data_IF_101210841871
#
_entry.id   IF_101210841871
#
_cell.length_a   1.000
_cell.length_b   1.000
_cell.length_c   1.000
_cell.angle_alpha   90.00
_cell.angle_beta   90.00
_cell.angle_gamma   90.00
#
_symmetry.space_group_name_H-M   'P 1'
#
loop_
_entity.id
_entity.type
_entity.pdbx_description
1 polymer ?
2 non-polymer ?
3 water ?
#
# COMPACT_ATOMS: atom_id res chain seq x y z
N UNK A 1 7.69 0.53 2.23
CA UNK A 1 8.73 -0.47 2.08
C UNK A 1 10.02 0.09 1.43
N UNK A 2 9.93 1.22 0.76
CA UNK A 2 10.98 1.86 -0.05
C UNK A 2 10.66 3.32 -0.32
N UNK A 3 11.49 4.02 -1.12
CA UNK A 3 11.41 5.48 -1.24
C UNK A 3 10.11 6.00 -1.91
N UNK A 4 9.48 5.19 -2.75
CA UNK A 4 8.20 5.58 -3.38
C UNK A 4 7.11 5.63 -2.34
N UNK A 5 7.09 4.62 -1.49
CA UNK A 5 6.07 4.47 -0.42
C UNK A 5 6.32 5.50 0.66
N UNK A 6 7.56 5.90 0.88
CA UNK A 6 7.89 6.99 1.85
C UNK A 6 7.26 8.32 1.42
N UNK A 7 7.44 8.70 0.16
CA UNK A 7 6.89 9.96 -0.37
C UNK A 7 5.35 9.89 -0.33
N UNK A 8 4.77 8.79 -0.83
CA UNK A 8 3.29 8.61 -0.78
C UNK A 8 2.77 8.75 0.65
N UNK A 9 3.39 8.08 1.62
CA UNK A 9 2.95 8.13 3.03
C UNK A 9 2.98 9.57 3.53
N UNK A 10 4.01 10.32 3.19
CA UNK A 10 4.21 11.72 3.62
C UNK A 10 3.02 12.57 3.13
N UNK A 11 2.57 12.32 1.91
CA UNK A 11 1.40 13.02 1.31
C UNK A 11 0.13 12.59 2.03
N UNK A 12 -0.07 11.27 2.23
CA UNK A 12 -1.32 10.77 2.80
C UNK A 12 -1.47 11.29 4.24
N UNK A 13 -0.41 11.31 5.00
CA UNK A 13 -0.53 11.60 6.47
C UNK A 13 -0.79 13.06 6.73
N UNK A 14 -0.48 13.96 5.82
CA UNK A 14 -0.72 15.41 6.06
C UNK A 14 -1.71 16.05 5.07
N UNK A 15 -1.86 15.51 3.86
CA UNK A 15 -2.61 16.21 2.79
C UNK A 15 -3.84 15.44 2.31
N UNK A 16 -4.38 14.50 3.07
CA UNK A 16 -5.65 13.87 2.66
C UNK A 16 -6.69 14.01 3.75
N UNK A 17 -7.95 13.98 3.32
CA UNK A 17 -9.13 13.88 4.23
C UNK A 17 -10.05 12.83 3.62
N UNK A 18 -10.99 12.33 4.39
CA UNK A 18 -12.04 11.44 3.83
C UNK A 18 -13.22 12.34 3.48
N UNK A 19 -13.61 12.39 2.20
CA UNK A 19 -14.74 13.20 1.74
C UNK A 19 -15.92 12.29 1.49
N UNK A 20 -17.10 12.69 1.93
CA UNK A 20 -18.34 11.88 1.76
C UNK A 20 -19.40 12.76 1.11
N UNK A 21 -19.82 12.40 -0.11
CA UNK A 21 -20.94 13.05 -0.84
C UNK A 21 -22.11 12.04 -0.85
N UNK A 22 -23.19 12.37 -1.51
CA UNK A 22 -24.33 11.42 -1.73
C UNK A 22 -23.93 10.30 -2.68
N UNK A 23 -22.79 10.45 -3.38
CA UNK A 23 -22.25 9.40 -4.28
C UNK A 23 -21.20 8.49 -3.61
N UNK A 24 -20.91 8.62 -2.29
CA UNK A 24 -20.05 7.74 -1.50
C UNK A 24 -18.87 8.46 -0.85
N UNK A 25 -17.91 7.66 -0.36
CA UNK A 25 -16.67 8.10 0.30
C UNK A 25 -15.55 8.10 -0.72
N UNK A 26 -14.77 9.19 -0.73
CA UNK A 26 -13.61 9.40 -1.61
C UNK A 26 -12.39 9.82 -0.78
N UNK A 27 -11.22 9.33 -1.18
CA UNK A 27 -9.94 10.00 -0.87
C UNK A 27 -10.02 11.40 -1.50
N UNK A 28 -9.66 12.41 -0.72
CA UNK A 28 -9.62 13.80 -1.15
C UNK A 28 -8.26 14.39 -0.81
N UNK A 29 -7.55 14.90 -1.82
CA UNK A 29 -6.21 15.52 -1.69
C UNK A 29 -6.34 17.02 -1.42
N UNK A 30 -5.84 17.45 -0.26
CA UNK A 30 -5.72 18.88 0.00
C UNK A 30 -4.46 19.42 -0.60
N UNK A 31 -4.51 20.56 -1.27
CA UNK A 31 -3.36 21.06 -2.07
C UNK A 31 -2.71 22.26 -1.39
N UNK A 32 -3.49 23.21 -0.88
CA UNK A 32 -2.99 24.40 -0.16
C UNK A 32 -4.18 25.09 0.47
N UNK A 33 -3.94 25.87 1.53
CA UNK A 33 -4.97 26.68 2.21
C UNK A 33 -6.19 25.76 2.48
N UNK A 34 -7.40 26.12 2.03
CA UNK A 34 -8.58 25.24 2.21
C UNK A 34 -9.04 24.65 0.87
N UNK A 35 -8.11 24.47 -0.04
CA UNK A 35 -8.37 24.04 -1.43
C UNK A 35 -7.99 22.56 -1.56
N UNK A 36 -8.92 21.76 -2.08
CA UNK A 36 -8.74 20.31 -2.27
C UNK A 36 -9.27 19.90 -3.64
N UNK A 37 -8.98 18.67 -4.03
CA UNK A 37 -9.47 18.10 -5.30
C UNK A 37 -10.17 16.78 -5.06
N UNK A 38 -11.08 16.44 -5.97
CA UNK A 38 -11.91 15.20 -5.86
C UNK A 38 -12.35 14.89 -7.29
N UNK A 39 -12.61 13.63 -7.67
CA UNK A 39 -13.14 13.36 -9.02
C UNK A 39 -14.50 14.04 -9.24
N UNK A 40 -14.74 14.57 -10.43
CA UNK A 40 -15.97 15.32 -10.68
C UNK A 40 -17.21 14.41 -10.48
N UNK A 41 -17.08 13.12 -10.72
CA UNK A 41 -18.22 12.19 -10.51
C UNK A 41 -18.62 12.03 -9.05
N UNK A 42 -17.89 12.57 -8.09
CA UNK A 42 -18.38 12.65 -6.69
C UNK A 42 -19.62 13.56 -6.51
N UNK A 43 -19.86 14.47 -7.47
CA UNK A 43 -21.00 15.39 -7.49
C UNK A 43 -21.05 16.24 -6.21
N UNK A 44 -20.01 17.02 -5.97
CA UNK A 44 -19.92 17.88 -4.77
C UNK A 44 -21.10 18.85 -4.81
N UNK A 45 -21.79 18.99 -3.70
CA UNK A 45 -22.87 19.98 -3.54
C UNK A 45 -22.47 21.11 -2.61
N UNK A 46 -23.45 21.76 -1.98
CA UNK A 46 -23.26 22.92 -1.09
C UNK A 46 -22.64 22.51 0.26
N UNK A 47 -22.88 21.27 0.66
CA UNK A 47 -22.45 20.62 1.94
C UNK A 47 -21.75 19.30 1.60
N UNK A 48 -20.62 19.06 2.26
CA UNK A 48 -19.83 17.81 2.09
C UNK A 48 -19.43 17.36 3.51
N UNK A 49 -19.26 16.07 3.75
CA UNK A 49 -18.68 15.60 5.03
C UNK A 49 -17.16 15.42 4.83
N UNK A 50 -16.36 15.96 5.74
CA UNK A 50 -14.88 15.89 5.73
C UNK A 50 -14.47 15.24 7.03
N UNK A 51 -13.97 14.02 6.98
CA UNK A 51 -13.65 13.25 8.21
C UNK A 51 -14.90 13.22 9.11
N UNK A 52 -16.07 12.99 8.54
CA UNK A 52 -17.42 12.86 9.18
C UNK A 52 -17.86 14.17 9.87
N UNK A 53 -17.30 15.31 9.49
CA UNK A 53 -17.79 16.64 9.95
C UNK A 53 -18.49 17.39 8.81
N UNK A 54 -19.70 17.84 9.08
CA UNK A 54 -20.51 18.60 8.11
C UNK A 54 -19.80 19.90 7.81
N UNK A 55 -19.51 20.12 6.53
CA UNK A 55 -18.64 21.21 6.06
C UNK A 55 -19.35 21.95 4.91
N UNK A 56 -19.48 23.27 5.02
CA UNK A 56 -19.95 24.09 3.89
C UNK A 56 -18.88 24.11 2.80
N UNK A 57 -19.32 24.00 1.54
CA UNK A 57 -18.48 24.18 0.34
C UNK A 57 -18.53 25.65 -0.06
N UNK A 58 -17.39 26.35 -0.03
CA UNK A 58 -17.32 27.79 -0.37
C UNK A 58 -17.23 27.98 -1.85
N UNK A 59 -16.71 27.01 -2.60
CA UNK A 59 -16.66 27.07 -4.07
C UNK A 59 -16.35 25.69 -4.59
N UNK A 60 -16.84 25.33 -5.76
CA UNK A 60 -16.52 24.04 -6.40
C UNK A 60 -16.54 24.28 -7.89
N UNK A 61 -15.50 23.84 -8.57
CA UNK A 61 -15.31 24.10 -10.01
C UNK A 61 -14.88 22.80 -10.69
N UNK A 62 -15.74 22.32 -11.54
CA UNK A 62 -15.42 21.17 -12.39
C UNK A 62 -14.57 21.61 -13.59
N UNK A 63 -13.34 21.18 -13.64
CA UNK A 63 -12.39 21.68 -14.67
C UNK A 63 -12.65 21.02 -16.02
N UNK A 64 -12.49 21.83 -17.06
CA UNK A 64 -12.54 21.41 -18.48
C UNK A 64 -11.34 22.05 -19.18
N UNK A 65 -10.81 21.42 -20.21
CA UNK A 65 -9.71 22.01 -20.98
C UNK A 65 -10.28 23.08 -21.91
N UNK A 66 -9.39 23.76 -22.65
CA UNK A 66 -9.80 24.90 -23.49
C UNK A 66 -10.56 24.43 -24.73
N UNK A 67 -10.52 23.13 -25.06
CA UNK A 67 -11.43 22.47 -26.06
C UNK A 67 -12.83 22.18 -25.48
N UNK A 68 -13.13 22.63 -24.25
CA UNK A 68 -14.38 22.38 -23.49
C UNK A 68 -14.54 20.85 -23.32
N UNK A 69 -13.46 20.10 -23.11
CA UNK A 69 -13.49 18.64 -22.76
C UNK A 69 -13.35 18.46 -21.23
N UNK A 70 -14.15 17.57 -20.68
CA UNK A 70 -14.03 17.11 -19.27
C UNK A 70 -12.57 16.76 -18.91
N UNK A 71 -12.06 17.22 -17.77
CA UNK A 71 -10.79 16.76 -17.14
C UNK A 71 -11.05 15.86 -15.90
N UNK A 72 -12.29 15.76 -15.40
CA UNK A 72 -12.72 14.87 -14.28
C UNK A 72 -12.11 15.28 -12.94
N UNK A 73 -11.58 16.51 -12.84
CA UNK A 73 -11.07 17.11 -11.58
C UNK A 73 -12.09 18.17 -11.17
N UNK A 74 -12.55 18.13 -9.92
CA UNK A 74 -13.28 19.26 -9.27
C UNK A 74 -12.34 19.85 -8.20
N UNK A 75 -12.14 21.16 -8.26
CA UNK A 75 -11.42 21.91 -7.23
C UNK A 75 -12.46 22.45 -6.27
N UNK A 76 -12.31 22.14 -4.99
CA UNK A 76 -13.26 22.47 -3.89
C UNK A 76 -12.53 23.35 -2.90
N UNK A 77 -13.18 24.44 -2.50
CA UNK A 77 -12.78 25.29 -1.34
C UNK A 77 -13.70 24.98 -0.16
N UNK A 78 -13.12 24.53 0.96
CA UNK A 78 -13.86 24.05 2.13
C UNK A 78 -13.93 25.16 3.19
N UNK A 79 -15.09 25.31 3.84
CA UNK A 79 -15.21 26.16 5.05
C UNK A 79 -14.67 25.42 6.27
N UNK A 80 -13.37 25.15 6.26
CA UNK A 80 -12.66 24.40 7.30
C UNK A 80 -11.85 25.39 8.17
N UNK A 81 -11.62 25.03 9.44
CA UNK A 81 -10.91 25.89 10.40
C UNK A 81 -9.41 25.65 10.37
N UNK A 82 -8.91 24.94 9.40
CA UNK A 82 -7.49 24.54 9.35
C UNK A 82 -7.04 24.51 7.88
N UNK A 83 -5.83 25.00 7.61
CA UNK A 83 -5.19 24.93 6.27
C UNK A 83 -4.43 23.61 6.07
N UNK A 84 -4.35 23.21 4.82
CA UNK A 84 -3.45 22.13 4.37
C UNK A 84 -2.02 22.68 4.26
N UNK A 85 -1.07 21.81 4.52
CA UNK A 85 0.32 22.01 4.06
C UNK A 85 0.34 22.31 2.56
N UNK A 86 1.03 23.35 2.14
CA UNK A 86 1.13 23.72 0.71
C UNK A 86 2.04 22.73 -0.02
N UNK A 87 1.46 21.93 -0.90
CA UNK A 87 2.21 20.91 -1.70
C UNK A 87 2.25 21.30 -3.17
N UNK A 88 1.96 22.55 -3.52
CA UNK A 88 1.90 22.90 -4.97
C UNK A 88 3.26 22.73 -5.65
N UNK A 89 4.35 22.83 -4.91
CA UNK A 89 5.70 22.66 -5.48
C UNK A 89 5.97 21.21 -5.87
N UNK A 90 5.11 20.27 -5.50
CA UNK A 90 5.27 18.85 -5.90
C UNK A 90 4.50 18.54 -7.17
N UNK A 91 3.74 19.49 -7.72
CA UNK A 91 2.88 19.25 -8.88
C UNK A 91 3.68 19.48 -10.15
N UNK A 92 3.57 18.58 -11.14
CA UNK A 92 4.23 18.83 -12.42
C UNK A 92 3.66 20.04 -13.17
N UNK A 93 4.51 20.65 -13.98
CA UNK A 93 4.10 21.79 -14.82
C UNK A 93 3.52 21.33 -16.15
N UNK A 94 3.97 20.19 -16.67
CA UNK A 94 3.54 19.71 -18.02
C UNK A 94 2.98 18.28 -17.97
N UNK A 95 2.19 17.93 -19.00
CA UNK A 95 1.78 16.53 -19.30
C UNK A 95 3.05 15.70 -19.51
N UNK A 96 3.14 14.50 -18.93
CA UNK A 96 4.31 13.61 -18.99
C UNK A 96 3.91 12.16 -18.72
N UNK A 97 4.83 11.26 -19.02
CA UNK A 97 4.81 9.84 -18.59
C UNK A 97 5.74 9.71 -17.41
N UNK A 98 5.60 8.65 -16.63
CA UNK A 98 6.37 8.47 -15.37
C UNK A 98 6.76 7.02 -15.14
N UNK A 99 7.82 6.80 -14.41
CA UNK A 99 8.10 5.41 -13.99
C UNK A 99 7.70 5.27 -12.53
N UNK A 100 7.37 4.06 -12.13
CA UNK A 100 7.41 3.63 -10.73
C UNK A 100 6.53 4.60 -9.96
N UNK A 101 5.23 4.49 -10.17
CA UNK A 101 4.24 5.24 -9.35
C UNK A 101 3.58 4.35 -8.27
N UNK A 102 3.03 5.04 -7.25
CA UNK A 102 2.21 4.48 -6.16
C UNK A 102 0.87 5.20 -6.18
N UNK A 103 -0.17 4.40 -6.08
CA UNK A 103 -1.56 4.83 -5.87
C UNK A 103 -1.91 4.61 -4.39
N UNK A 104 -2.31 5.70 -3.73
CA UNK A 104 -2.56 5.71 -2.27
C UNK A 104 -4.02 6.05 -2.00
N UNK A 105 -4.65 5.31 -1.11
CA UNK A 105 -6.09 5.44 -0.79
C UNK A 105 -6.23 5.44 0.72
N UNK A 106 -7.16 6.25 1.21
CA UNK A 106 -7.56 6.22 2.63
C UNK A 106 -9.06 6.50 2.78
N UNK A 107 -9.84 5.42 2.97
CA UNK A 107 -11.27 5.55 3.29
C UNK A 107 -11.58 4.62 4.47
N UNK A 108 -12.83 4.61 4.93
CA UNK A 108 -13.36 3.60 5.89
C UNK A 108 -13.14 2.16 5.40
N UNK A 109 -13.44 1.90 4.15
CA UNK A 109 -13.34 0.60 3.43
C UNK A 109 -11.86 0.22 3.27
N UNK A 110 -11.05 1.18 2.80
CA UNK A 110 -9.63 0.98 2.48
C UNK A 110 -8.71 1.96 3.23
N UNK A 111 -8.48 1.80 4.55
CA UNK A 111 -7.54 2.61 5.28
C UNK A 111 -6.09 2.20 4.96
N UNK A 112 -5.22 3.22 4.83
CA UNK A 112 -3.76 3.03 4.79
C UNK A 112 -3.39 2.06 3.67
N UNK A 113 -4.01 2.22 2.50
CA UNK A 113 -3.78 1.39 1.30
C UNK A 113 -2.78 2.06 0.35
N UNK A 114 -1.74 1.32 -0.05
CA UNK A 114 -0.70 1.77 -0.99
C UNK A 114 -0.51 0.70 -2.05
N UNK A 115 -0.58 1.07 -3.31
CA UNK A 115 -0.46 0.12 -4.48
C UNK A 115 0.70 0.55 -5.36
N UNK A 116 1.74 -0.28 -5.59
CA UNK A 116 2.77 -0.02 -6.58
C UNK A 116 2.18 -0.38 -7.94
N UNK A 117 1.90 0.64 -8.74
CA UNK A 117 1.21 0.47 -10.05
C UNK A 117 2.22 0.44 -11.19
N UNK A 118 3.48 0.78 -11.02
CA UNK A 118 4.48 0.67 -12.10
C UNK A 118 4.52 1.87 -13.00
N UNK A 119 4.81 1.64 -14.28
CA UNK A 119 4.88 2.67 -15.34
C UNK A 119 3.51 3.37 -15.53
N UNK A 120 3.56 4.67 -15.74
CA UNK A 120 2.35 5.49 -16.00
C UNK A 120 2.49 6.12 -17.38
N UNK A 121 1.55 5.79 -18.26
CA UNK A 121 1.48 6.32 -19.63
C UNK A 121 0.67 7.62 -19.64
N UNK A 122 1.18 8.64 -20.34
CA UNK A 122 0.34 9.76 -20.81
C UNK A 122 -0.61 9.20 -21.87
N UNK A 123 -1.80 8.77 -21.48
CA UNK A 123 -2.77 8.05 -22.34
C UNK A 123 -3.53 9.04 -23.22
N UNK A 124 -3.93 10.17 -22.63
CA UNK A 124 -4.60 11.28 -23.31
C UNK A 124 -6.11 11.19 -23.27
N UNK A 125 -6.72 10.87 -24.40
CA UNK A 125 -8.20 10.75 -24.52
C UNK A 125 -8.68 9.40 -23.96
N UNK A 126 -9.75 9.47 -23.16
CA UNK A 126 -10.47 8.30 -22.65
C UNK A 126 -11.95 8.65 -22.64
N UNK A 127 -12.74 7.69 -23.09
CA UNK A 127 -14.20 7.72 -22.91
C UNK A 127 -14.51 7.13 -21.53
N UNK A 128 -14.65 8.00 -20.54
CA UNK A 128 -14.73 7.58 -19.14
C UNK A 128 -16.19 7.54 -18.73
N UNK A 129 -16.74 6.34 -18.56
CA UNK A 129 -18.18 6.19 -18.25
C UNK A 129 -19.09 6.89 -19.25
N UNK A 130 -18.73 6.85 -20.54
CA UNK A 130 -19.42 7.55 -21.64
C UNK A 130 -19.06 9.04 -21.82
N UNK A 131 -18.22 9.63 -20.96
CA UNK A 131 -17.86 11.07 -21.08
C UNK A 131 -16.48 11.19 -21.71
N UNK A 132 -16.32 11.88 -22.86
CA UNK A 132 -14.99 12.12 -23.39
C UNK A 132 -14.17 12.91 -22.36
N UNK A 133 -12.95 12.47 -22.13
CA UNK A 133 -12.10 12.99 -21.04
C UNK A 133 -10.68 13.13 -21.55
N UNK A 134 -10.01 14.23 -21.19
CA UNK A 134 -8.62 14.47 -21.63
C UNK A 134 -7.64 14.39 -20.46
N UNK A 135 -6.34 14.40 -20.78
CA UNK A 135 -5.22 14.43 -19.78
C UNK A 135 -5.27 13.22 -18.85
N UNK A 136 -5.59 12.05 -19.40
CA UNK A 136 -5.65 10.76 -18.66
C UNK A 136 -4.26 10.08 -18.65
N UNK A 137 -3.88 9.63 -17.45
CA UNK A 137 -2.73 8.75 -17.12
C UNK A 137 -3.29 7.34 -16.94
N UNK A 138 -2.56 6.36 -17.47
CA UNK A 138 -2.93 4.93 -17.40
C UNK A 138 -1.79 4.11 -16.75
N UNK A 139 -2.19 3.15 -15.92
CA UNK A 139 -1.26 2.19 -15.29
C UNK A 139 -1.90 0.83 -15.37
N UNK A 140 -1.05 -0.21 -15.50
CA UNK A 140 -1.54 -1.61 -15.66
C UNK A 140 -1.69 -2.21 -14.28
N UNK A 141 -2.73 -1.84 -13.55
CA UNK A 141 -3.14 -2.49 -12.29
C UNK A 141 -4.64 -2.60 -12.32
N UNK A 142 -5.19 -3.74 -11.89
CA UNK A 142 -6.62 -3.92 -11.74
C UNK A 142 -7.17 -3.24 -10.49
N UNK A 143 -7.34 -1.93 -10.61
CA UNK A 143 -8.04 -1.09 -9.58
C UNK A 143 -9.55 -1.41 -9.50
N UNK A 144 -10.14 -1.12 -8.34
CA UNK A 144 -11.49 -1.54 -7.91
C UNK A 144 -12.20 -0.36 -7.33
N UNK A 145 -13.52 -0.47 -7.33
CA UNK A 145 -14.45 0.49 -6.72
C UNK A 145 -13.99 0.71 -5.28
N UNK A 146 -13.96 1.97 -4.88
CA UNK A 146 -13.42 2.38 -3.58
C UNK A 146 -12.10 3.16 -3.70
N UNK A 147 -11.45 3.11 -4.86
CA UNK A 147 -10.11 3.71 -5.07
C UNK A 147 -10.19 5.11 -5.70
N UNK A 148 -11.38 5.57 -6.08
CA UNK A 148 -11.49 6.88 -6.76
C UNK A 148 -11.11 7.98 -5.77
N UNK A 149 -10.33 8.95 -6.27
CA UNK A 149 -9.75 10.02 -5.47
C UNK A 149 -8.36 9.67 -4.99
N UNK A 150 -7.97 8.40 -5.12
CA UNK A 150 -6.64 7.92 -4.73
C UNK A 150 -5.57 8.78 -5.31
N UNK A 151 -4.52 9.02 -4.56
CA UNK A 151 -3.44 9.92 -5.03
C UNK A 151 -2.36 9.12 -5.75
N UNK A 152 -1.97 9.60 -6.92
CA UNK A 152 -0.87 8.97 -7.72
C UNK A 152 0.38 9.83 -7.54
N UNK A 153 1.47 9.20 -7.07
CA UNK A 153 2.75 9.87 -6.77
C UNK A 153 3.89 9.08 -7.42
N UNK A 154 4.94 9.82 -7.70
CA UNK A 154 6.33 9.30 -7.82
C UNK A 154 7.13 9.91 -6.65
N UNK A 155 8.37 9.45 -6.42
CA UNK A 155 9.31 10.20 -5.55
C UNK A 155 9.38 11.62 -6.13
N UNK A 156 8.94 12.54 -5.32
CA UNK A 156 9.08 13.96 -5.46
C UNK A 156 7.88 14.57 -6.11
N UNK A 157 6.94 13.80 -6.73
CA UNK A 157 5.85 14.42 -7.50
C UNK A 157 4.49 13.81 -7.22
N UNK A 158 3.50 14.69 -7.07
CA UNK A 158 2.06 14.35 -6.98
C UNK A 158 1.48 14.57 -8.37
N UNK A 159 1.12 13.48 -9.08
CA UNK A 159 0.92 13.56 -10.54
C UNK A 159 -0.55 13.39 -10.93
N UNK A 160 -1.43 12.91 -10.08
CA UNK A 160 -2.79 12.60 -10.52
C UNK A 160 -3.68 12.08 -9.42
N UNK A 161 -4.98 12.03 -9.72
CA UNK A 161 -5.97 11.38 -8.84
C UNK A 161 -6.72 10.30 -9.65
N UNK A 162 -6.89 9.15 -9.01
CA UNK A 162 -7.58 7.98 -9.60
C UNK A 162 -9.02 8.30 -9.95
N UNK A 163 -9.46 8.08 -11.20
CA UNK A 163 -10.85 8.39 -11.60
C UNK A 163 -11.58 7.17 -12.19
N UNK A 164 -10.90 6.07 -12.55
CA UNK A 164 -11.62 4.91 -13.09
C UNK A 164 -10.74 3.76 -13.46
N UNK A 165 -11.37 2.72 -14.03
CA UNK A 165 -10.59 1.59 -14.55
C UNK A 165 -11.44 0.63 -15.35
N UNK A 166 -10.84 -0.33 -15.99
CA UNK A 166 -11.59 -1.26 -16.88
C UNK A 166 -11.40 -2.71 -16.43
N UNK A 167 -10.89 -2.93 -15.22
CA UNK A 167 -10.68 -4.27 -14.68
C UNK A 167 -9.25 -4.75 -14.87
N UNK A 168 -8.56 -4.32 -15.94
CA UNK A 168 -7.12 -4.60 -16.20
C UNK A 168 -6.23 -3.38 -15.91
N UNK A 169 -6.69 -2.20 -16.32
CA UNK A 169 -6.00 -0.90 -16.22
C UNK A 169 -6.77 0.04 -15.26
N UNK A 170 -6.01 0.97 -14.67
CA UNK A 170 -6.54 2.11 -13.92
C UNK A 170 -6.20 3.39 -14.63
N UNK A 171 -6.97 4.42 -14.36
CA UNK A 171 -6.91 5.72 -15.05
C UNK A 171 -6.96 6.85 -14.01
N UNK A 172 -6.06 7.82 -14.17
CA UNK A 172 -5.99 8.98 -13.27
C UNK A 172 -6.12 10.26 -14.09
N UNK A 173 -6.76 11.28 -13.52
CA UNK A 173 -6.75 12.66 -14.06
C UNK A 173 -5.43 13.32 -13.64
N UNK A 174 -4.72 13.95 -14.58
CA UNK A 174 -3.48 14.70 -14.28
C UNK A 174 -3.74 15.80 -13.29
N UNK A 175 -2.79 16.06 -12.40
CA UNK A 175 -2.73 17.35 -11.68
C UNK A 175 -1.59 18.16 -12.28
N UNK A 176 -1.86 19.41 -12.59
CA UNK A 176 -0.85 20.35 -13.10
C UNK A 176 -0.77 21.54 -12.15
N UNK A 177 0.41 22.11 -12.04
CA UNK A 177 0.68 23.28 -11.19
C UNK A 177 -0.28 24.42 -11.56
N UNK A 178 -0.52 24.58 -12.87
CA UNK A 178 -1.34 25.69 -13.39
C UNK A 178 -2.79 25.61 -12.94
N UNK A 179 -3.27 24.49 -12.40
CA UNK A 179 -4.67 24.43 -11.92
C UNK A 179 -4.81 25.25 -10.61
N UNK A 180 -3.74 25.52 -9.89
CA UNK A 180 -3.79 25.97 -8.46
C UNK A 180 -2.96 27.22 -8.23
N UNK A 181 -2.72 27.99 -9.29
CA UNK A 181 -2.20 29.37 -9.16
C UNK A 181 -3.29 30.22 -8.48
N UNK A 182 -2.90 31.16 -7.61
CA UNK A 182 -3.83 32.13 -6.93
C UNK A 182 -3.33 33.59 -7.11
N UNK B 2 -12.43 -6.05 0.07
CA UNK B 2 -13.17 -7.24 0.64
C UNK B 2 -13.13 -7.26 2.17
N UNK B 3 -13.53 -8.39 2.82
CA UNK B 3 -13.08 -8.75 4.18
C UNK B 3 -11.62 -9.31 4.24
N UNK B 4 -10.93 -9.36 3.09
CA UNK B 4 -9.45 -9.42 2.99
C UNK B 4 -8.73 -8.33 3.79
N UNK B 5 -9.20 -7.07 3.75
CA UNK B 5 -8.62 -5.92 4.50
C UNK B 5 -8.87 -6.04 5.99
N UNK B 6 -10.05 -6.46 6.46
CA UNK B 6 -10.30 -6.70 7.91
C UNK B 6 -9.30 -7.73 8.44
N UNK B 7 -9.18 -8.84 7.68
CA UNK B 7 -8.30 -9.96 8.04
C UNK B 7 -6.84 -9.45 8.14
N UNK B 8 -6.37 -8.75 7.11
CA UNK B 8 -4.99 -8.19 7.11
C UNK B 8 -4.80 -7.30 8.35
N UNK B 9 -5.77 -6.41 8.62
CA UNK B 9 -5.69 -5.53 9.80
C UNK B 9 -5.72 -6.28 11.13
N UNK B 10 -6.51 -7.36 11.22
CA UNK B 10 -6.62 -8.20 12.43
C UNK B 10 -5.26 -8.86 12.71
N UNK B 11 -4.59 -9.35 11.68
CA UNK B 11 -3.27 -9.99 11.84
C UNK B 11 -2.24 -8.91 12.19
N UNK B 12 -2.32 -7.75 11.55
CA UNK B 12 -1.40 -6.61 11.84
C UNK B 12 -1.52 -6.26 13.33
N UNK B 13 -2.74 -5.99 13.77
CA UNK B 13 -3.03 -5.44 15.14
C UNK B 13 -2.51 -6.38 16.23
N UNK B 14 -2.79 -7.67 16.21
CA UNK B 14 -2.46 -8.57 17.34
C UNK B 14 -1.14 -9.34 17.13
N UNK B 15 -0.70 -9.55 15.86
CA UNK B 15 0.37 -10.53 15.57
C UNK B 15 1.61 -9.89 14.94
N UNK B 16 1.66 -8.60 14.67
CA UNK B 16 2.82 -8.03 13.94
C UNK B 16 3.60 -7.10 14.88
N UNK B 17 4.92 -7.24 14.97
CA UNK B 17 5.80 -6.40 15.77
C UNK B 17 6.98 -5.90 14.95
N UNK B 18 7.63 -4.84 15.46
CA UNK B 18 8.83 -4.27 14.81
C UNK B 18 10.04 -4.97 15.38
N UNK B 19 10.77 -5.69 14.56
CA UNK B 19 12.00 -6.38 14.99
C UNK B 19 13.21 -5.62 14.46
N UNK B 20 14.17 -5.31 15.32
CA UNK B 20 15.42 -4.67 14.87
C UNK B 20 16.62 -5.55 15.19
N UNK B 21 17.37 -5.91 14.15
CA UNK B 21 18.62 -6.70 14.22
C UNK B 21 19.79 -5.75 13.93
N UNK B 22 20.97 -6.32 13.79
CA UNK B 22 22.17 -5.54 13.39
C UNK B 22 21.91 -4.92 12.03
N UNK B 23 21.04 -5.51 11.18
CA UNK B 23 20.82 -5.05 9.78
C UNK B 23 19.74 -3.95 9.69
N UNK B 24 19.02 -3.70 10.76
CA UNK B 24 17.91 -2.73 10.81
C UNK B 24 16.57 -3.36 11.09
N UNK B 25 15.50 -2.64 10.68
CA UNK B 25 14.11 -3.01 11.06
C UNK B 25 13.43 -3.89 10.02
N UNK B 26 12.70 -4.86 10.57
CA UNK B 26 11.95 -5.87 9.81
C UNK B 26 10.55 -5.99 10.40
N UNK B 27 9.56 -6.18 9.55
CA UNK B 27 8.20 -6.58 9.98
C UNK B 27 8.30 -8.03 10.51
N UNK B 28 7.91 -8.32 11.73
CA UNK B 28 8.01 -9.68 12.30
C UNK B 28 6.58 -10.19 12.58
N UNK B 29 6.30 -11.43 12.26
CA UNK B 29 5.03 -12.07 12.55
C UNK B 29 5.16 -12.99 13.75
N UNK B 30 4.41 -12.70 14.81
CA UNK B 30 4.26 -13.66 15.90
C UNK B 30 3.22 -14.72 15.59
N UNK B 31 3.51 -15.98 15.91
CA UNK B 31 2.68 -17.11 15.41
C UNK B 31 1.88 -17.69 16.59
N UNK B 32 2.56 -17.97 17.68
CA UNK B 32 1.92 -18.53 18.91
C UNK B 32 2.93 -18.42 20.03
N UNK B 33 2.47 -18.47 21.29
CA UNK B 33 3.38 -18.42 22.47
C UNK B 33 4.39 -17.28 22.26
N UNK B 34 5.68 -17.55 22.40
CA UNK B 34 6.75 -16.54 22.12
C UNK B 34 7.52 -16.87 20.82
N UNK B 35 6.85 -17.52 19.89
CA UNK B 35 7.45 -18.01 18.62
C UNK B 35 7.05 -17.03 17.52
N UNK B 36 8.04 -16.52 16.77
CA UNK B 36 7.83 -15.57 15.68
C UNK B 36 8.65 -15.98 14.45
N UNK B 37 8.42 -15.33 13.35
CA UNK B 37 9.22 -15.57 12.11
C UNK B 37 9.70 -14.24 11.57
N UNK B 38 10.82 -14.35 10.88
CA UNK B 38 11.49 -13.20 10.24
C UNK B 38 12.28 -13.72 9.04
N UNK B 39 12.52 -12.94 7.96
CA UNK B 39 13.42 -13.48 6.92
C UNK B 39 14.82 -13.83 7.41
N UNK B 40 15.39 -14.90 6.86
CA UNK B 40 16.72 -15.35 7.29
C UNK B 40 17.76 -14.23 7.09
N UNK B 41 17.60 -13.42 6.05
CA UNK B 41 18.56 -12.34 5.69
C UNK B 41 18.59 -11.24 6.78
N UNK B 42 17.66 -11.25 7.73
CA UNK B 42 17.70 -10.30 8.87
C UNK B 42 18.92 -10.54 9.77
N UNK B 43 19.57 -11.69 9.72
CA UNK B 43 20.77 -12.01 10.54
C UNK B 43 20.45 -11.84 12.03
N UNK B 44 19.47 -12.59 12.50
CA UNK B 44 19.12 -12.60 13.94
C UNK B 44 20.34 -13.04 14.76
N UNK B 45 20.60 -12.34 15.88
CA UNK B 45 21.68 -12.67 16.81
C UNK B 45 21.17 -13.23 18.11
N UNK B 46 21.90 -12.90 19.19
CA UNK B 46 21.58 -13.38 20.55
C UNK B 46 20.54 -12.44 21.17
N UNK B 47 20.56 -11.20 20.75
CA UNK B 47 19.66 -10.13 21.28
C UNK B 47 18.94 -9.49 20.09
N UNK B 48 17.67 -9.17 20.27
CA UNK B 48 16.91 -8.43 19.21
C UNK B 48 16.12 -7.35 19.92
N UNK B 49 15.74 -6.31 19.20
CA UNK B 49 14.75 -5.32 19.72
C UNK B 49 13.38 -5.65 19.16
N UNK B 50 12.37 -5.70 20.04
CA UNK B 50 10.95 -5.94 19.69
C UNK B 50 10.20 -4.70 20.14
N UNK B 51 9.65 -3.94 19.21
CA UNK B 51 8.95 -2.65 19.55
C UNK B 51 9.85 -1.84 20.47
N UNK B 52 11.14 -1.80 20.14
CA UNK B 52 12.22 -0.95 20.74
C UNK B 52 12.64 -1.51 22.09
N UNK B 53 12.23 -2.72 22.46
CA UNK B 53 12.55 -3.36 23.78
C UNK B 53 13.63 -4.41 23.53
N UNK B 54 14.83 -4.22 24.10
CA UNK B 54 15.93 -5.23 24.11
C UNK B 54 15.42 -6.60 24.60
N UNK B 55 15.55 -7.65 23.78
CA UNK B 55 14.92 -8.98 24.02
C UNK B 55 15.94 -10.07 23.69
N UNK B 56 16.12 -11.00 24.62
CA UNK B 56 16.96 -12.19 24.37
C UNK B 56 16.23 -13.11 23.40
N UNK B 57 17.00 -13.57 22.41
CA UNK B 57 16.58 -14.65 21.46
C UNK B 57 17.04 -16.00 22.06
N UNK B 58 16.08 -16.77 22.55
CA UNK B 58 16.38 -18.07 23.19
C UNK B 58 16.79 -19.11 22.14
N UNK B 59 16.17 -19.06 20.97
CA UNK B 59 16.46 -20.03 19.90
C UNK B 59 16.20 -19.33 18.59
N UNK B 60 16.98 -19.68 17.57
CA UNK B 60 16.81 -19.24 16.17
C UNK B 60 17.11 -20.44 15.28
N UNK B 61 16.18 -20.72 14.36
CA UNK B 61 16.29 -21.81 13.37
C UNK B 61 16.13 -21.23 11.97
N UNK B 62 17.16 -21.35 11.14
CA UNK B 62 17.12 -20.94 9.72
C UNK B 62 16.51 -22.14 8.99
N UNK B 63 15.21 -22.10 8.64
CA UNK B 63 14.51 -23.28 8.08
C UNK B 63 15.08 -23.71 6.71
N UNK B 64 15.12 -25.05 6.57
CA UNK B 64 15.44 -25.74 5.32
C UNK B 64 14.45 -26.90 5.20
N UNK B 65 14.12 -27.28 3.98
CA UNK B 65 13.17 -28.40 3.77
C UNK B 65 13.93 -29.73 3.80
N UNK B 66 13.22 -30.83 3.55
CA UNK B 66 13.84 -32.18 3.61
C UNK B 66 14.75 -32.49 2.43
N UNK B 67 14.77 -31.68 1.40
CA UNK B 67 15.81 -31.71 0.35
C UNK B 67 17.08 -30.97 0.81
N UNK B 68 17.06 -30.42 2.02
CA UNK B 68 18.20 -29.66 2.57
C UNK B 68 18.39 -28.40 1.72
N UNK B 69 17.28 -27.75 1.41
CA UNK B 69 17.30 -26.48 0.64
C UNK B 69 16.77 -25.34 1.52
N UNK B 70 17.40 -24.19 1.46
CA UNK B 70 16.97 -22.94 2.12
C UNK B 70 15.49 -22.68 1.86
N UNK B 71 14.77 -22.24 2.92
CA UNK B 71 13.41 -21.67 2.81
C UNK B 71 13.38 -20.16 3.11
N UNK B 72 14.42 -19.56 3.66
CA UNK B 72 14.53 -18.11 3.90
C UNK B 72 13.66 -17.61 5.07
N UNK B 73 13.12 -18.52 5.85
CA UNK B 73 12.36 -18.23 7.11
C UNK B 73 13.24 -18.64 8.26
N UNK B 74 13.35 -17.74 9.22
CA UNK B 74 13.98 -18.03 10.51
C UNK B 74 12.91 -18.00 11.59
N UNK B 75 12.78 -19.10 12.30
CA UNK B 75 11.85 -19.19 13.46
C UNK B 75 12.64 -18.78 14.69
N UNK B 76 12.09 -17.86 15.48
CA UNK B 76 12.75 -17.41 16.73
C UNK B 76 11.85 -17.66 17.94
N UNK B 77 12.48 -17.99 19.06
CA UNK B 77 11.81 -18.08 20.41
C UNK B 77 12.34 -16.93 21.24
N UNK B 78 11.42 -16.06 21.65
CA UNK B 78 11.74 -14.79 22.34
C UNK B 78 11.53 -14.92 23.86
N UNK B 79 12.44 -14.33 24.61
CA UNK B 79 12.33 -14.23 26.11
C UNK B 79 11.49 -12.98 26.48
N UNK B 80 10.18 -13.09 26.39
CA UNK B 80 9.23 -11.98 26.72
C UNK B 80 7.97 -12.56 27.39
N UNK B 81 7.26 -11.74 28.19
CA UNK B 81 6.08 -12.22 28.93
C UNK B 81 4.88 -12.38 28.04
N UNK B 82 4.69 -11.42 27.12
CA UNK B 82 3.55 -11.46 26.19
C UNK B 82 3.63 -12.75 25.36
N UNK B 83 2.47 -13.34 25.20
CA UNK B 83 2.20 -14.47 24.30
C UNK B 83 1.46 -13.93 23.06
N UNK B 84 1.91 -14.32 21.86
CA UNK B 84 1.18 -13.99 20.63
C UNK B 84 -0.12 -14.76 20.57
N UNK B 85 -1.18 -14.11 20.13
CA UNK B 85 -2.45 -14.76 19.73
C UNK B 85 -2.15 -15.86 18.70
N UNK B 86 -2.62 -17.08 18.95
CA UNK B 86 -2.29 -18.27 18.12
C UNK B 86 -2.96 -18.13 16.76
N UNK B 87 -2.22 -18.18 15.64
CA UNK B 87 -2.77 -18.09 14.29
C UNK B 87 -2.32 -19.29 13.48
N UNK B 88 -1.95 -20.38 14.13
CA UNK B 88 -1.47 -21.59 13.42
C UNK B 88 -2.56 -22.18 12.56
N UNK B 89 -3.83 -22.01 12.95
CA UNK B 89 -4.98 -22.53 12.18
C UNK B 89 -5.26 -21.71 10.93
N UNK B 90 -4.60 -20.54 10.73
CA UNK B 90 -4.71 -19.78 9.46
C UNK B 90 -3.57 -20.07 8.46
N UNK B 91 -2.69 -21.01 8.78
CA UNK B 91 -1.53 -21.37 7.93
C UNK B 91 -1.95 -22.47 6.97
N UNK B 92 -1.70 -22.32 5.65
CA UNK B 92 -1.96 -23.38 4.68
C UNK B 92 -1.19 -24.67 4.98
N UNK B 93 -1.75 -25.79 4.54
CA UNK B 93 -1.08 -27.12 4.66
C UNK B 93 -0.10 -27.35 3.52
N UNK B 94 -0.38 -26.82 2.33
CA UNK B 94 0.39 -27.12 1.09
C UNK B 94 0.66 -25.85 0.26
N UNK B 95 1.49 -25.98 -0.78
CA UNK B 95 1.81 -24.93 -1.79
C UNK B 95 0.59 -24.67 -2.68
N UNK B 96 0.25 -23.40 -2.95
CA UNK B 96 -0.90 -23.04 -3.83
C UNK B 96 -0.72 -21.65 -4.44
N UNK B 97 -1.53 -21.35 -5.47
CA UNK B 97 -1.79 -20.00 -6.00
C UNK B 97 -2.88 -19.35 -5.16
N UNK B 98 -2.93 -18.02 -5.12
CA UNK B 98 -3.95 -17.22 -4.39
C UNK B 98 -4.36 -16.01 -5.22
N UNK B 99 -5.58 -15.56 -5.00
CA UNK B 99 -6.09 -14.28 -5.54
C UNK B 99 -6.22 -13.28 -4.39
N UNK B 100 -6.07 -12.01 -4.73
CA UNK B 100 -6.54 -10.90 -3.89
C UNK B 100 -5.77 -10.96 -2.56
N UNK B 101 -4.44 -11.07 -2.62
CA UNK B 101 -3.58 -10.99 -1.43
C UNK B 101 -3.22 -9.56 -1.06
N UNK B 102 -2.89 -9.39 0.21
CA UNK B 102 -2.45 -8.13 0.83
C UNK B 102 -1.11 -8.37 1.53
N UNK B 103 -0.16 -7.46 1.31
CA UNK B 103 1.16 -7.43 1.96
C UNK B 103 1.09 -6.30 2.99
N UNK B 104 1.28 -6.64 4.26
CA UNK B 104 1.14 -5.69 5.40
C UNK B 104 2.51 -5.46 6.06
N UNK B 105 2.95 -4.20 6.02
CA UNK B 105 4.28 -3.71 6.46
C UNK B 105 4.12 -3.00 7.78
N UNK B 106 5.01 -3.23 8.70
CA UNK B 106 5.01 -2.56 10.03
C UNK B 106 6.44 -2.35 10.53
N UNK B 107 6.96 -1.11 10.37
CA UNK B 107 8.28 -0.67 10.92
C UNK B 107 8.13 0.74 11.47
N UNK B 108 9.20 1.30 12.03
CA UNK B 108 9.12 2.69 12.59
C UNK B 108 8.93 3.69 11.46
N UNK B 109 9.44 3.37 10.26
CA UNK B 109 9.34 4.25 9.08
C UNK B 109 8.00 4.07 8.34
N UNK B 110 7.42 2.85 8.35
CA UNK B 110 6.20 2.45 7.63
C UNK B 110 5.28 1.77 8.63
N UNK B 111 4.63 2.49 9.54
CA UNK B 111 3.77 1.88 10.52
C UNK B 111 2.45 1.49 9.87
N UNK B 112 1.85 0.33 10.15
CA UNK B 112 0.47 0.09 9.62
C UNK B 112 0.29 0.42 8.11
N UNK B 113 1.07 -0.13 7.17
CA UNK B 113 0.94 0.07 5.69
C UNK B 113 0.42 -1.21 4.97
N UNK B 114 -0.65 -1.13 4.22
CA UNK B 114 -1.31 -2.27 3.55
C UNK B 114 -1.17 -2.11 2.03
N UNK B 115 -0.58 -3.14 1.41
CA UNK B 115 -0.21 -3.14 -0.04
C UNK B 115 -0.95 -4.26 -0.71
N UNK B 116 -2.09 -4.01 -1.38
CA UNK B 116 -2.78 -5.01 -2.17
C UNK B 116 -1.85 -5.37 -3.33
N UNK B 117 -1.53 -6.66 -3.44
CA UNK B 117 -0.61 -7.11 -4.52
C UNK B 117 -1.40 -7.95 -5.56
N UNK B 118 -2.57 -8.46 -5.18
CA UNK B 118 -3.49 -9.20 -6.06
C UNK B 118 -3.10 -10.64 -6.18
N UNK B 119 -2.90 -11.06 -7.41
CA UNK B 119 -2.69 -12.50 -7.74
C UNK B 119 -1.32 -12.96 -7.21
N UNK B 120 -1.30 -14.10 -6.54
CA UNK B 120 -0.06 -14.72 -6.01
C UNK B 120 0.13 -16.11 -6.64
N UNK B 121 1.26 -16.32 -7.29
CA UNK B 121 1.61 -17.61 -7.96
C UNK B 121 2.47 -18.44 -7.00
N UNK B 122 2.24 -19.75 -6.87
CA UNK B 122 3.23 -20.74 -6.40
C UNK B 122 4.36 -20.81 -7.43
N UNK B 123 5.42 -20.07 -7.23
CA UNK B 123 6.55 -19.83 -8.16
C UNK B 123 7.56 -20.97 -8.00
N UNK B 124 7.84 -21.40 -6.76
CA UNK B 124 8.71 -22.52 -6.38
C UNK B 124 10.15 -22.11 -6.17
N UNK B 125 11.03 -22.46 -7.10
CA UNK B 125 12.47 -22.32 -6.99
C UNK B 125 12.88 -20.90 -7.33
N UNK B 126 13.75 -20.30 -6.54
CA UNK B 126 14.33 -18.97 -6.80
C UNK B 126 15.75 -18.97 -6.28
N UNK B 127 16.66 -18.40 -7.05
CA UNK B 127 18.02 -18.15 -6.59
C UNK B 127 18.02 -16.80 -5.97
N UNK B 128 17.93 -16.76 -4.65
CA UNK B 128 17.77 -15.50 -3.91
C UNK B 128 19.08 -15.06 -3.25
N UNK B 129 19.66 -13.95 -3.75
CA UNK B 129 20.96 -13.49 -3.26
C UNK B 129 22.05 -14.55 -3.41
N UNK B 130 22.00 -15.38 -4.44
CA UNK B 130 22.97 -16.46 -4.67
C UNK B 130 22.66 -17.76 -3.95
N UNK B 131 21.58 -17.81 -3.16
CA UNK B 131 21.20 -19.02 -2.41
C UNK B 131 19.98 -19.66 -3.06
N UNK B 132 20.08 -20.92 -3.51
CA UNK B 132 18.93 -21.68 -3.98
C UNK B 132 17.87 -21.78 -2.87
N UNK B 133 16.65 -21.41 -3.20
CA UNK B 133 15.53 -21.27 -2.22
C UNK B 133 14.28 -21.97 -2.76
N UNK B 134 13.56 -22.66 -1.90
CA UNK B 134 12.30 -23.35 -2.24
C UNK B 134 11.07 -22.60 -1.68
N UNK B 135 9.91 -23.03 -2.15
CA UNK B 135 8.57 -22.61 -1.66
C UNK B 135 8.43 -21.09 -1.73
N UNK B 136 8.74 -20.51 -2.85
CA UNK B 136 8.57 -19.06 -3.11
C UNK B 136 7.21 -18.79 -3.76
N UNK B 137 6.51 -17.79 -3.22
CA UNK B 137 5.32 -17.15 -3.79
C UNK B 137 5.74 -15.89 -4.54
N UNK B 138 5.12 -15.60 -5.70
CA UNK B 138 5.43 -14.43 -6.51
C UNK B 138 4.15 -13.59 -6.75
N UNK B 139 4.35 -12.29 -6.73
CA UNK B 139 3.30 -11.30 -7.08
C UNK B 139 3.98 -10.20 -7.86
N UNK B 140 3.17 -9.46 -8.64
CA UNK B 140 3.68 -8.24 -9.30
C UNK B 140 4.12 -7.26 -8.25
N UNK B 141 5.23 -6.55 -8.47
CA UNK B 141 5.72 -5.59 -7.46
C UNK B 141 6.69 -4.66 -8.13
N UNK B 142 6.16 -3.77 -8.99
CA UNK B 142 6.99 -2.95 -9.91
C UNK B 142 7.60 -1.72 -9.23
N UNK B 143 8.53 -2.00 -8.31
CA UNK B 143 9.08 -1.01 -7.34
C UNK B 143 10.34 -1.69 -6.81
N UNK B 144 11.30 -0.89 -6.35
CA UNK B 144 12.50 -1.38 -5.62
C UNK B 144 12.20 -1.13 -4.13
N UNK B 145 11.92 -2.22 -3.44
CA UNK B 145 11.61 -2.28 -2.01
C UNK B 145 12.93 -2.43 -1.23
N UNK B 146 12.96 -1.92 0.00
CA UNK B 146 14.00 -2.26 0.99
C UNK B 146 13.85 -3.67 1.53
N UNK B 147 14.58 -3.97 2.57
CA UNK B 147 14.67 -5.33 3.17
C UNK B 147 13.50 -5.60 4.14
N UNK B 148 12.74 -4.59 4.57
CA UNK B 148 11.97 -4.73 5.82
C UNK B 148 10.88 -5.83 5.72
N UNK B 149 10.43 -6.14 4.52
CA UNK B 149 9.41 -7.19 4.29
C UNK B 149 8.05 -6.88 4.91
N UNK B 150 7.28 -7.96 5.13
CA UNK B 150 5.88 -7.81 5.52
C UNK B 150 5.15 -9.12 5.40
N UNK B 151 3.95 -9.17 5.91
CA UNK B 151 3.15 -10.41 6.03
C UNK B 151 2.17 -10.44 4.88
N UNK B 152 2.07 -11.58 4.20
CA UNK B 152 1.13 -11.77 3.07
C UNK B 152 -0.09 -12.59 3.53
N UNK B 153 -1.28 -12.03 3.33
CA UNK B 153 -2.56 -12.64 3.74
C UNK B 153 -3.53 -12.64 2.58
N UNK B 154 -4.46 -13.59 2.67
CA UNK B 154 -5.71 -13.58 1.87
C UNK B 154 -6.85 -13.59 2.87
N UNK B 155 -8.10 -13.56 2.45
CA UNK B 155 -9.18 -13.79 3.44
C UNK B 155 -8.98 -15.19 4.05
N UNK B 156 -8.91 -15.24 5.38
CA UNK B 156 -8.81 -16.46 6.16
C UNK B 156 -7.48 -17.13 6.13
N UNK B 157 -6.44 -16.60 5.48
CA UNK B 157 -5.15 -17.32 5.43
C UNK B 157 -3.95 -16.37 5.60
N UNK B 158 -2.97 -16.83 6.36
CA UNK B 158 -1.64 -16.20 6.49
C UNK B 158 -0.67 -17.02 5.63
N UNK B 159 -0.24 -16.51 4.49
CA UNK B 159 0.35 -17.41 3.45
C UNK B 159 1.84 -17.24 3.35
N UNK B 160 2.45 -16.18 3.84
CA UNK B 160 3.89 -16.03 3.60
C UNK B 160 4.45 -14.76 4.21
N UNK B 161 5.75 -14.60 4.15
CA UNK B 161 6.43 -13.34 4.54
C UNK B 161 7.30 -12.88 3.36
N UNK B 162 7.28 -11.60 3.05
CA UNK B 162 8.08 -11.02 1.93
C UNK B 162 9.59 -11.18 2.17
N UNK B 163 10.31 -11.74 1.19
CA UNK B 163 11.77 -11.95 1.36
C UNK B 163 12.60 -11.31 0.25
N UNK B 164 12.02 -10.79 -0.82
CA UNK B 164 12.79 -10.03 -1.83
C UNK B 164 12.03 -9.72 -3.09
N UNK B 165 12.76 -9.34 -4.14
CA UNK B 165 12.16 -8.84 -5.39
C UNK B 165 13.22 -8.52 -6.42
N UNK B 166 12.77 -8.29 -7.66
CA UNK B 166 13.71 -8.04 -8.80
C UNK B 166 13.35 -6.72 -9.52
N UNK B 167 12.49 -5.86 -8.93
CA UNK B 167 12.04 -4.55 -9.46
C UNK B 167 10.76 -4.66 -10.30
N UNK B 168 10.37 -5.86 -10.68
CA UNK B 168 9.16 -6.20 -11.46
C UNK B 168 8.25 -7.09 -10.64
N UNK B 169 8.85 -8.08 -10.00
CA UNK B 169 8.17 -9.08 -9.16
C UNK B 169 8.64 -8.95 -7.71
N UNK B 170 7.77 -9.41 -6.83
CA UNK B 170 7.99 -9.53 -5.38
C UNK B 170 7.89 -11.01 -4.99
N UNK B 171 8.66 -11.42 -3.99
CA UNK B 171 8.78 -12.84 -3.59
C UNK B 171 8.54 -12.98 -2.09
N UNK B 172 7.78 -13.99 -1.73
CA UNK B 172 7.49 -14.31 -0.32
C UNK B 172 7.85 -15.76 -0.05
N UNK B 173 8.35 -16.06 1.10
CA UNK B 173 8.54 -17.42 1.61
C UNK B 173 7.22 -17.94 2.13
N UNK B 174 6.80 -19.14 1.75
CA UNK B 174 5.53 -19.75 2.24
C UNK B 174 5.63 -20.00 3.73
N UNK B 175 4.50 -19.80 4.43
CA UNK B 175 4.31 -20.35 5.79
C UNK B 175 3.39 -21.55 5.66
N UNK B 176 3.77 -22.67 6.25
CA UNK B 176 3.01 -23.94 6.23
C UNK B 176 2.72 -24.33 7.67
N UNK B 177 1.57 -24.99 7.88
CA UNK B 177 1.11 -25.45 9.20
C UNK B 177 2.16 -26.34 9.88
N UNK B 178 2.80 -27.19 9.09
CA UNK B 178 3.80 -28.17 9.56
C UNK B 178 5.06 -27.53 10.12
N UNK B 179 5.34 -26.25 9.87
CA UNK B 179 6.55 -25.63 10.43
C UNK B 179 6.45 -25.42 11.95
N UNK B 180 5.22 -25.44 12.50
CA UNK B 180 4.92 -25.01 13.90
C UNK B 180 4.18 -26.09 14.70
N UNK B 181 3.98 -27.29 14.19
CA UNK B 181 3.34 -28.40 14.95
C UNK B 181 4.19 -28.78 16.20
X LIG C 1 -1.42 -24.03 -7.95
X LIG C 1 -2.16 -26.12 -8.06
X LIG C 1 0.03 -27.70 -7.06
X LIG C 1 -0.90 -26.16 -7.64
X LIG C 1 -0.47 -24.85 -7.61
X LIG C 1 -2.52 -24.85 -8.25
#
# INVERSE_FOLDING_TARGET
>A
MGPGFDFAQAIMKKNTVIARTEKGEFTMLGVYDRVAVIPTHASVGEIIYINDVETRVLDACALRDLTDTNLEITIVKLDRNQKFRDIRHFLPRCEDDYNDAVLSVHTSKFPNMYIPVGQVTNYGFLNLGGTPTHRILMYNFPTRAGQCGGVVTTTGKVIGIHVGGNGAQGFAAMLLHSYFTD
>B
MGPGFDFAQAIMKKNTVIARTEKGEFTMLGVYDRVAVIPTHASVGEIIYINDVETRVLDACALRDLTDTNLEITIVKLDRNQKFRDIRHFLPRCEDDYNDAVLSVHTSKFPNMYIPVGQVTNYGFLNLGGTPTHRILMYNFPTRAGQCGGVVTTTGKVIGIHVGGNGAQGFAAMLLHSYFTD
>C hetero
1 7ZX N1 C3 BR1 C1 C2 O1
#
